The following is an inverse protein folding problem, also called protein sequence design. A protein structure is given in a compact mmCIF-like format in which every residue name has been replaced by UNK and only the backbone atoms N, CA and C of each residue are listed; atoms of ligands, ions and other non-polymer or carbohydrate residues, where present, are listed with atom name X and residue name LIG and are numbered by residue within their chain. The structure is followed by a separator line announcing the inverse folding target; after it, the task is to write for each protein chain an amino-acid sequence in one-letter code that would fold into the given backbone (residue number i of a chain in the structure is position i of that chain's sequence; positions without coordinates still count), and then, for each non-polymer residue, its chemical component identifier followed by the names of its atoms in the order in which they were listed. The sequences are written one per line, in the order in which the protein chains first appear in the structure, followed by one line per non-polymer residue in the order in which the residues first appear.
data_IF_513600131673
#
_entry.id   IF_513600131673
#
_cell.length_a   1.000
_cell.length_b   1.000
_cell.length_c   1.000
_cell.angle_alpha   90.00
_cell.angle_beta   90.00
_cell.angle_gamma   90.00
#
_symmetry.space_group_name_H-M   'P 1'
#
loop_
_entity.id
_entity.type
_entity.pdbx_description
1 polymer ?
#
# COMPACT_ATOMS: atom_id res chain seq x y z
N UNK A 1 -4.30 14.82 -7.30
CA UNK A 1 -3.22 14.20 -8.26
C UNK A 1 -4.34 14.76 -9.63
N UNK A 2 -3.64 15.32 -10.86
CA UNK A 2 -4.23 15.69 -11.70
C UNK A 2 -4.44 14.68 -12.49
N UNK A 3 -6.11 14.37 -13.09
CA UNK A 3 -6.58 13.18 -13.93
C UNK A 3 -5.78 13.54 -15.41
N UNK A 4 -5.57 14.77 -15.72
CA UNK A 4 -4.80 14.41 -17.09
C UNK A 4 -3.91 14.19 -17.21
N UNK A 5 -2.70 14.65 -16.21
CA UNK A 5 -1.07 13.94 -15.95
C UNK A 5 -1.39 12.58 -16.31
N UNK A 6 -2.25 11.54 -15.49
CA UNK A 6 -2.09 10.75 -15.45
C UNK A 6 -2.46 9.75 -16.98
N UNK A 7 -3.60 10.23 -17.37
CA UNK A 7 -3.74 9.94 -18.81
C UNK A 7 -2.84 10.17 -19.84
N UNK A 8 -2.17 11.38 -20.08
CA UNK A 8 -0.94 11.45 -20.66
C UNK A 8 0.36 10.44 -20.72
N UNK A 9 0.24 9.94 -19.21
CA UNK A 9 1.53 8.76 -18.90
C UNK A 9 1.38 7.48 -19.36
N UNK A 10 -0.06 6.85 -19.06
CA UNK A 10 -0.47 6.58 -19.78
C UNK A 10 -0.61 5.92 -21.32
N UNK A 11 -0.49 7.42 -21.93
CA UNK A 11 -0.90 7.02 -23.45
C UNK A 11 0.92 7.06 -23.92
N UNK A 12 1.42 7.78 -23.64
CA UNK A 12 3.13 6.92 -23.62
C UNK A 12 3.48 6.27 -23.55
N UNK A 13 2.92 5.51 -22.78
CA UNK A 13 3.32 3.76 -21.99
C UNK A 13 2.94 3.75 -22.90
N UNK A 14 1.75 3.41 -23.61
CA UNK A 14 0.87 2.45 -24.79
C UNK A 14 2.15 2.63 -25.97
N UNK A 15 2.42 3.99 -26.17
CA UNK A 15 3.01 4.20 -27.37
C UNK A 15 4.50 3.58 -27.23
N UNK A 16 5.43 3.83 -26.18
CA UNK A 16 6.33 3.04 -26.43
C UNK A 16 6.81 1.42 -26.07
N UNK A 17 5.46 0.83 -25.51
CA UNK A 17 5.04 -0.98 -25.40
C UNK A 17 4.92 -1.16 -26.98
N UNK A 18 3.82 -0.60 -27.54
CA UNK A 18 3.60 -1.06 -29.03
C UNK A 18 4.34 -0.94 -30.09
N UNK A 19 5.70 0.12 -29.69
CA UNK A 19 6.60 0.45 -30.72
C UNK A 19 8.00 -1.17 -30.15
N UNK A 20 8.08 -1.24 -29.24
CA UNK A 20 8.33 -2.55 -28.70
C UNK A 20 8.04 -4.39 -29.14
N UNK A 21 6.41 -3.47 -29.61
CA UNK A 21 6.36 -4.74 -30.08
C UNK A 21 5.16 -5.50 -29.27
N UNK A 22 5.07 -5.23 -28.08
CA UNK A 22 3.65 -5.45 -27.47
C UNK A 22 2.67 -5.56 -27.78
N UNK A 23 1.90 -6.67 -27.98
CA UNK A 23 0.27 -6.73 -28.02
C UNK A 23 -0.25 -5.75 -26.86
N UNK A 24 -1.37 -5.18 -27.97
CA UNK A 24 -2.54 -3.59 -26.84
C UNK A 24 -3.27 -4.66 -25.96
N UNK A 25 -3.06 -5.74 -25.83
CA UNK A 25 -3.94 -6.70 -24.41
C UNK A 25 -3.24 -6.85 -23.71
N UNK A 26 -1.23 -6.72 -23.79
CA UNK A 26 -0.63 -7.32 -23.09
C UNK A 26 -0.52 -6.06 -22.24
N UNK A 27 -0.18 -4.87 -23.01
CA UNK A 27 0.22 -3.49 -22.30
C UNK A 27 -1.32 -3.04 -21.34
N UNK A 28 -2.54 -3.49 -21.93
CA UNK A 28 -3.99 -3.00 -21.06
C UNK A 28 -3.57 -3.79 -19.67
N UNK A 29 -3.09 -5.27 -19.40
CA UNK A 29 -2.79 -5.90 -18.58
C UNK A 29 -1.95 -5.62 -17.62
N UNK A 30 -0.63 -4.79 -18.31
CA UNK A 30 0.15 -4.42 -16.93
C UNK A 30 0.01 -2.81 -16.73
N UNK A 31 -0.79 -2.51 -17.62
CA UNK A 31 -1.44 -0.88 -16.75
C UNK A 31 -2.49 -1.42 -15.68
N UNK A 32 -3.41 -2.52 -15.85
CA UNK A 32 -4.39 -2.78 -15.02
C UNK A 32 -3.67 -3.43 -13.75
N UNK A 33 -2.94 -4.23 -13.57
CA UNK A 33 -2.18 -4.78 -12.88
C UNK A 33 -1.32 -3.48 -11.96
N UNK A 34 -0.72 -3.25 -12.72
CA UNK A 34 0.14 -1.51 -12.05
C UNK A 34 -1.23 -0.28 -11.25
N UNK A 35 -2.56 0.17 -11.93
CA UNK A 35 -3.69 0.50 -11.07
C UNK A 35 -3.81 -0.65 -9.88
N UNK A 36 -3.64 -1.54 -10.00
CA UNK A 36 -4.05 -2.49 -8.77
C UNK A 36 -3.20 -2.61 -7.45
N UNK A 37 -1.68 -2.21 -7.83
CA UNK A 37 -0.49 -2.01 -6.42
C UNK A 37 -0.87 -0.92 -6.56
N UNK A 38 -0.74 0.07 -7.33
CA UNK A 38 -1.46 1.01 -6.52
C UNK A 38 -2.14 1.19 -6.07
N UNK A 39 -3.12 0.65 -6.11
CA UNK A 39 -4.78 0.85 -4.94
C UNK A 39 -4.96 -0.35 -3.97
N UNK A 40 -3.92 -1.59 -3.89
CA UNK A 40 -3.22 -2.34 -2.90
C UNK A 40 -2.64 -1.67 -1.32
N UNK A 41 -1.30 -0.56 -2.11
CA UNK A 41 -0.71 -0.07 -1.29
C UNK A 41 -1.74 0.69 -0.11
N UNK A 42 -2.55 1.12 -0.48
CA UNK A 42 -3.69 1.67 0.43
C UNK A 42 -4.18 0.88 1.56
N UNK A 43 -4.67 -0.28 1.15
CA UNK A 43 -5.77 -1.25 1.64
C UNK A 43 -4.66 -2.25 2.84
N UNK A 44 -3.57 -2.72 1.96
CA UNK A 44 -2.72 -3.44 3.00
C UNK A 44 -1.63 -2.52 4.13
N UNK A 45 -2.08 -1.76 4.69
CA UNK A 45 -1.41 -1.35 6.14
C UNK A 45 -2.15 -2.30 7.10
N UNK A 46 -1.03 -3.17 7.29
CA UNK A 46 -1.06 -4.18 8.62
C UNK A 46 -0.43 -4.05 9.61
N UNK A 47 -1.62 -3.57 10.14
CA UNK A 47 -1.59 -2.87 11.39
C UNK A 47 -1.07 -3.73 12.22
N UNK A 48 0.53 -3.11 12.95
CA UNK A 48 1.10 -4.38 14.06
C UNK A 48 0.08 -3.88 15.04
N UNK A 49 -0.30 -4.87 16.10
CA UNK A 49 -1.12 -5.01 17.45
C UNK A 49 0.35 -5.26 18.28
N UNK A 50 0.13 -3.90 19.04
CA UNK A 50 1.66 -3.51 19.82
C UNK A 50 0.73 -3.54 21.47
N UNK A 51 1.99 -4.11 22.61
CA UNK A 51 1.54 -4.35 24.23
C UNK A 51 2.21 -3.25 24.60
N UNK A 52 1.55 -2.63 25.13
CA UNK A 52 2.17 -1.17 26.26
C UNK A 52 3.00 -1.71 27.16
N UNK A 53 3.49 -3.07 27.47
CA UNK A 53 4.65 -3.57 28.52
C UNK A 53 5.50 -3.56 27.37
N UNK A 54 5.49 -4.11 26.49
CA UNK A 54 6.50 -4.33 25.94
C UNK A 54 7.29 -3.35 24.35
N UNK A 55 6.69 -2.48 24.38
CA UNK A 55 7.27 -1.61 23.47
C UNK A 55 6.85 -0.20 23.76
N UNK A 56 7.99 1.04 23.65
CA UNK A 56 7.43 1.86 23.68
C UNK A 56 6.98 2.65 22.55
N UNK A 57 6.19 3.89 22.81
CA UNK A 57 5.50 4.30 21.40
C UNK A 57 6.38 4.95 20.88
N UNK A 58 7.53 5.78 21.12
CA UNK A 58 8.62 6.52 20.66
C UNK A 58 8.84 5.64 19.70
N UNK A 59 10.01 3.99 20.26
CA UNK A 59 10.05 3.59 19.04
C UNK A 59 9.51 3.32 17.51
N UNK A 60 7.68 2.84 18.18
CA UNK A 60 6.95 3.13 16.81
C UNK A 60 7.07 3.69 15.92
N UNK A 61 7.08 5.32 16.75
CA UNK A 61 7.16 6.16 15.31
C UNK A 61 8.31 6.83 14.96
N UNK A 62 9.26 6.51 15.42
CA UNK A 62 10.86 6.62 14.83
C UNK A 62 10.78 5.73 13.31
N UNK A 63 10.31 4.39 13.69
CA UNK A 63 10.20 3.80 12.67
C UNK A 63 9.27 3.85 11.83
N UNK A 64 8.25 4.88 11.99
CA UNK A 64 7.24 4.40 10.77
C UNK A 64 6.26 3.72 10.73
N UNK A 65 6.33 2.95 12.10
CA UNK A 65 6.21 1.62 11.96
C UNK A 65 4.27 1.72 12.45
N UNK A 66 3.09 1.64 11.03
CA UNK A 66 1.83 1.66 11.56
C UNK A 66 0.91 0.37 12.71
N UNK A 67 0.92 1.10 13.56
CA UNK A 67 0.50 0.40 14.64
C UNK A 67 -0.86 0.40 15.51
N UNK A 68 -1.45 -0.28 16.40
CA UNK A 68 -2.20 -0.38 17.26
C UNK A 68 -2.32 -0.72 18.71
N UNK A 69 -2.59 0.28 19.21
CA UNK A 69 -2.74 -0.21 21.09
C UNK A 69 -3.58 -1.69 21.08
N UNK A 70 -3.62 -2.91 21.33
CA UNK A 70 -4.28 -3.92 22.08
C UNK A 70 -4.85 -3.22 22.43
N UNK A 71 -6.63 -3.35 22.53
CA UNK A 71 -7.61 -2.47 23.44
C UNK A 71 -7.81 -3.48 24.90
N UNK A 72 -7.68 -4.90 24.79
CA UNK A 72 -7.60 -5.92 25.74
C UNK A 72 -6.23 -5.54 27.08
N UNK A 73 -7.06 -4.72 27.81
CA UNK A 73 -6.36 -4.59 29.35
C UNK A 73 -5.68 -5.32 29.58
N UNK A 74 -4.42 -5.86 29.78
CA UNK A 74 -4.14 -6.47 31.07
C UNK A 74 -4.61 -6.18 32.60
N UNK A 75 -5.40 -7.13 32.95
CA UNK A 75 -6.05 -7.45 34.41
C UNK A 75 -7.07 -8.51 34.10
N UNK A 76 -7.04 -9.82 33.28
CA UNK A 76 -7.92 -10.39 34.59
C UNK A 76 -7.25 -11.28 35.44
N UNK A 77 -7.92 -10.53 36.66
CA UNK A 77 -7.97 -10.80 37.90
C UNK A 77 -8.78 -11.56 38.40
N UNK A 78 -7.77 -12.98 37.85
CA UNK A 78 -8.52 -14.56 38.49
C UNK A 78 -8.59 -14.15 40.59
N UNK A 79 -9.30 -14.06 40.70
CA UNK A 79 -9.69 -14.41 42.65
C UNK A 79 -10.98 -14.46 42.74
#
# INVERSE_FOLDING_TARGET
MDPDAEAHLNDAVTTEFAAAGYTDDHIRTILDKQNQLKNNDTESHTWSRVHRRHVLPETLTTYQIPWRWDEVGDSTHFA
#
